data_IF_134895623355
#
_entry.id   IF_134895623355
#
_cell.length_a   1.000
_cell.length_b   1.000
_cell.length_c   1.000
_cell.angle_alpha   90.00
_cell.angle_beta   90.00
_cell.angle_gamma   90.00
#
_symmetry.space_group_name_H-M   'P 1'
#
loop_
_entity.id
_entity.type
_entity.pdbx_description
1 polymer ?
#
# COMPACT_ATOMS: atom_id res chain seq x y z
N UNK A 1 -21.45 -13.00 12.46
CA UNK A 1 -20.47 -12.42 13.14
C UNK A 1 -20.50 -11.09 13.80
N UNK A 2 -20.97 -10.19 13.84
CA UNK A 2 -20.14 -8.85 13.85
C UNK A 2 -19.13 -8.64 14.06
N UNK A 3 -18.59 -7.68 13.27
CA UNK A 3 -16.84 -7.48 13.73
C UNK A 3 -16.90 -6.02 14.00
N UNK A 4 -16.65 -6.54 15.58
CA UNK A 4 -16.70 -5.11 16.62
C UNK A 4 -15.99 -4.33 16.29
N UNK A 5 -16.35 -2.96 16.24
CA UNK A 5 -14.79 -2.07 15.90
C UNK A 5 -13.80 -2.01 16.63
N UNK A 6 -13.71 -2.91 18.01
CA UNK A 6 -12.31 -3.35 18.65
C UNK A 6 -11.63 -4.54 18.04
N UNK A 7 -12.38 -5.51 16.83
CA UNK A 7 -11.57 -6.62 16.23
C UNK A 7 -10.72 -6.14 15.61
N UNK A 8 -12.05 -4.74 14.32
CA UNK A 8 -10.69 -4.16 13.65
C UNK A 8 -9.99 -3.55 13.80
N UNK A 9 -9.59 -2.49 14.94
CA UNK A 9 -8.63 -1.92 15.70
C UNK A 9 -7.86 -2.76 15.99
N UNK A 10 -7.85 -4.00 16.57
CA UNK A 10 -6.53 -4.60 16.71
C UNK A 10 -5.68 -5.43 15.53
N UNK A 11 -7.15 -5.89 14.49
CA UNK A 11 -6.10 -6.19 13.32
C UNK A 11 -5.09 -5.32 12.54
N UNK A 12 -5.61 -3.93 12.67
CA UNK A 12 -5.29 -2.93 11.93
C UNK A 12 -3.77 -2.60 12.99
N UNK A 13 -4.23 -2.82 14.26
CA UNK A 13 -2.57 -2.05 14.93
C UNK A 13 -1.81 -3.16 14.69
N UNK A 14 -1.93 -4.64 14.97
CA UNK A 14 -0.94 -6.08 14.25
C UNK A 14 -0.64 -5.82 13.17
N UNK A 15 -1.40 -5.48 12.03
CA UNK A 15 -0.68 -5.33 10.82
C UNK A 15 0.11 -4.50 10.78
N UNK A 16 0.00 -3.27 11.36
CA UNK A 16 1.38 -1.90 11.61
C UNK A 16 2.67 -2.10 12.70
N UNK A 17 2.15 -3.11 13.41
CA UNK A 17 3.44 -3.70 14.42
C UNK A 17 3.96 -4.69 13.33
N UNK A 18 3.57 -5.67 12.79
CA UNK A 18 4.18 -6.65 11.58
C UNK A 18 4.91 -5.71 10.67
N UNK A 19 4.31 -4.55 10.13
CA UNK A 19 5.03 -3.57 9.33
C UNK A 19 6.07 -3.44 9.54
N UNK A 20 5.79 -2.39 10.76
CA UNK A 20 7.43 -2.10 11.29
C UNK A 20 8.53 -3.33 11.47
N UNK A 21 8.58 -4.38 12.59
CA UNK A 21 8.92 -5.44 12.06
C UNK A 21 9.89 -6.15 10.69
N UNK A 22 8.90 -5.80 9.62
CA UNK A 22 9.55 -6.20 8.11
C UNK A 22 10.13 -4.85 7.55
N UNK A 23 9.59 -3.81 8.46
CA UNK A 23 10.62 -2.49 7.79
C UNK A 23 12.25 -2.35 8.28
N UNK A 24 12.22 -3.16 10.07
CA UNK A 24 13.51 -3.54 10.62
C UNK A 24 14.42 -4.56 9.61
N UNK A 25 13.59 -5.43 9.12
CA UNK A 25 14.36 -6.69 8.41
C UNK A 25 14.38 -6.51 6.97
N UNK A 26 13.46 -5.62 6.43
CA UNK A 26 14.05 -5.14 4.86
C UNK A 26 15.44 -3.73 4.77
N UNK A 27 15.96 -3.22 6.12
CA UNK A 27 17.03 -2.85 6.14
C UNK A 27 18.52 -3.86 5.91
N UNK A 28 18.08 -4.72 6.62
CA UNK A 28 19.08 -6.31 6.91
C UNK A 28 18.82 -6.87 5.14
N UNK A 29 17.99 -7.35 4.70
CA UNK A 29 17.87 -7.97 3.86
C UNK A 29 17.72 -7.55 2.27
N UNK A 30 17.39 -5.87 2.13
CA UNK A 30 17.63 -5.47 1.09
C UNK A 30 16.07 -5.31 0.03
N UNK A 31 15.14 -6.30 0.82
CA UNK A 31 13.99 -6.84 0.68
C UNK A 31 13.18 -5.78 0.93
N UNK A 32 11.74 -4.69 0.31
CA UNK A 32 11.01 -3.61 0.53
C UNK A 32 9.95 -4.47 1.60
N UNK A 33 10.09 -3.63 2.76
CA UNK A 33 8.79 -4.15 3.68
C UNK A 33 7.28 -4.57 2.82
N UNK A 34 7.37 -3.63 2.37
CA UNK A 34 5.46 -3.86 1.42
C UNK A 34 5.59 -5.29 0.43
N UNK A 35 6.78 -6.07 0.25
CA UNK A 35 6.84 -7.17 -0.16
C UNK A 35 6.35 -8.10 0.38
N UNK A 36 7.03 -7.90 1.68
CA UNK A 36 6.75 -9.07 2.59
C UNK A 36 6.00 -8.83 3.23
N UNK A 37 5.24 -7.72 3.20
CA UNK A 37 3.59 -7.86 3.36
C UNK A 37 2.66 -8.42 2.80
N UNK A 38 2.42 -8.53 1.05
CA UNK A 38 2.65 -8.76 -0.03
C UNK A 38 1.87 -10.44 0.73
N UNK A 39 3.67 -11.17 0.68
CA UNK A 39 3.66 -12.38 0.63
C UNK A 39 3.24 -12.83 1.94
N UNK A 40 3.21 -12.38 3.25
CA UNK A 40 2.33 -13.08 4.31
C UNK A 40 0.91 -12.58 4.12
N UNK A 41 0.49 -12.15 3.33
CA UNK A 41 -1.07 -11.87 3.12
C UNK A 41 -1.53 -13.10 2.18
N UNK A 42 -0.44 -13.62 1.24
CA UNK A 42 -0.75 -14.28 0.45
C UNK A 42 -0.40 -15.33 1.06
N UNK A 43 0.31 -15.85 1.79
CA UNK A 43 0.67 -17.41 2.58
C UNK A 43 -0.68 -17.61 3.33
N UNK A 44 -0.98 -16.37 4.47
CA UNK A 44 -2.32 -16.61 5.26
C UNK A 44 -3.55 -17.13 4.02
N UNK A 45 -3.82 -16.66 3.09
CA UNK A 45 -4.65 -16.89 2.40
C UNK A 45 -4.88 -17.78 1.65
N UNK A 46 -3.39 -18.92 0.98
CA UNK A 46 -3.44 -20.29 1.10
C UNK A 46 -3.24 -21.33 2.49
N UNK A 47 -3.16 -20.89 3.51
CA UNK A 47 -3.20 -21.53 5.08
C UNK A 47 -5.19 -21.55 5.00
N UNK A 48 -5.58 -20.80 4.62
CA UNK A 48 -7.09 -20.41 4.89
C UNK A 48 -7.87 -21.73 4.03
N UNK A 49 -7.54 -21.46 2.85
CA UNK A 49 -7.71 -22.16 1.62
C UNK A 49 -7.44 -23.68 1.93
N UNK A 50 -6.45 -24.34 2.26
CA UNK A 50 -5.92 -25.69 2.43
C UNK A 50 -6.46 -26.18 3.63
N UNK A 51 -7.20 -25.24 4.45
CA UNK A 51 -7.94 -25.37 6.05
C UNK A 51 -9.60 -25.45 5.34
N UNK A 52 -9.72 -25.41 4.31
CA UNK A 52 -11.25 -25.22 3.47
C UNK A 52 -12.39 -24.25 4.41
N UNK A 53 -11.64 -23.20 5.01
CA UNK A 53 -12.17 -21.74 5.76
C UNK A 53 -12.80 -20.87 4.25
N UNK A 54 -13.94 -20.54 4.14
CA UNK A 54 -14.11 -19.71 3.14
C UNK A 54 -13.72 -18.41 3.45
N UNK A 55 -13.31 -18.09 2.43
CA UNK A 55 -12.55 -16.69 2.67
C UNK A 55 -13.83 -15.27 3.23
N UNK A 56 -12.88 -14.94 4.21
CA UNK A 56 -14.06 -13.41 4.80
C UNK A 56 -14.23 -12.55 3.56
N UNK A 57 -15.29 -11.83 3.33
CA UNK A 57 -16.10 -11.01 2.53
C UNK A 57 -15.09 -9.82 3.02
N UNK A 58 -13.72 -9.63 1.83
CA UNK A 58 -12.97 -8.83 1.96
C UNK A 58 -13.42 -7.84 0.94
N UNK A 59 -14.20 -7.61 0.35
CA UNK A 59 -13.97 -6.60 -1.04
C UNK A 59 -14.42 -4.91 -0.68
N UNK A 60 -15.33 -4.79 0.20
CA UNK A 60 -15.60 -3.65 0.45
C UNK A 60 -14.58 -3.56 1.30
N UNK A 61 -13.85 -3.43 2.09
CA UNK A 61 -13.15 -2.81 2.68
C UNK A 61 -11.60 -2.91 2.40
N UNK A 62 -11.52 -3.83 1.15
CA UNK A 62 -10.59 -3.39 0.05
C UNK A 62 -10.47 -2.33 -1.06
N UNK A 63 -11.67 -2.34 -1.19
CA UNK A 63 -12.00 -0.78 -2.30
C UNK A 63 -12.10 0.41 -1.37
N UNK A 64 -12.18 0.34 -0.14
CA UNK A 64 -12.02 1.72 0.47
C UNK A 64 -10.75 1.97 0.51
N UNK A 65 -9.81 0.97 1.38
CA UNK A 65 -8.81 1.37 1.39
C UNK A 65 -7.98 1.34 0.61
N UNK A 66 -8.03 0.68 -0.80
CA UNK A 66 -7.55 0.93 -2.19
C UNK A 66 -7.76 2.26 -2.68
N UNK A 67 -9.12 2.75 -2.71
CA UNK A 67 -9.36 4.37 -3.01
C UNK A 67 -8.72 5.11 -2.01
N UNK A 68 -8.93 5.16 -0.66
CA UNK A 68 -8.04 6.07 0.17
C UNK A 68 -6.32 6.06 0.01
N UNK A 69 -5.84 4.81 0.08
CA UNK A 69 -4.41 4.56 -0.43
C UNK A 69 -3.98 5.14 -1.44
N UNK A 70 -4.66 4.82 -2.46
CA UNK A 70 -4.58 5.46 -4.21
C UNK A 70 -4.38 7.16 -3.72
N UNK A 71 -5.37 7.43 -3.50
CA UNK A 71 -5.44 9.54 -2.67
C UNK A 71 -4.14 9.52 -1.78
N UNK A 72 -4.15 8.56 -0.97
CA UNK A 72 -2.48 9.04 -0.18
C UNK A 72 -1.75 9.05 -1.23
N UNK A 73 -1.14 7.93 -1.51
CA UNK A 73 -0.18 7.69 -2.59
C UNK A 73 0.11 9.26 -3.58
N UNK A 74 -0.80 9.08 -4.13
CA UNK A 74 -0.87 10.56 -5.08
C UNK A 74 -0.51 11.61 -4.44
N UNK A 75 -1.31 11.85 -3.27
CA UNK A 75 -1.25 13.11 -1.98
C UNK A 75 0.00 13.28 -1.59
N UNK A 76 0.95 12.36 -1.34
CA UNK A 76 2.57 11.97 -0.54
C UNK A 76 3.47 12.58 -1.87
N UNK A 77 3.41 12.18 -3.52
CA UNK A 77 4.13 12.52 -4.38
C UNK A 77 4.12 13.87 -4.68
N UNK A 78 2.45 14.46 -4.40
CA UNK A 78 2.70 15.55 -5.05
C UNK A 78 2.91 16.82 -3.96
N UNK A 79 3.34 16.35 -3.07
CA UNK A 79 3.36 17.02 -1.74
C UNK A 79 4.67 16.91 -1.34
N UNK A 80 5.80 16.33 -1.91
CA UNK A 80 7.42 15.64 -1.81
C UNK A 80 7.75 16.43 -3.20
N UNK A 81 6.49 16.65 -4.18
CA UNK A 81 7.07 17.62 -5.50
C UNK A 81 6.85 19.17 -4.73
N UNK A 82 8.71 19.93 -4.26
CA UNK A 82 8.74 20.93 -4.33
C UNK A 82 8.88 21.82 -5.37
N UNK A 83 7.97 22.71 -5.87
CA UNK A 83 7.80 23.58 -7.42
C UNK A 83 8.77 24.54 -6.81
N UNK A 84 9.78 24.44 -7.02
CA UNK A 84 11.10 25.44 -6.93
C UNK A 84 10.98 25.94 -8.82
N UNK A 85 11.22 27.16 -8.80
CA UNK A 85 11.24 27.64 -10.04
C UNK A 85 12.06 27.11 -11.02
N UNK A 86 13.85 26.46 -10.51
CA UNK A 86 14.29 25.75 -11.06
C UNK A 86 14.43 24.65 -12.04
N UNK A 87 13.26 23.80 -11.01
CA UNK A 87 12.39 22.72 -11.67
C UNK A 87 11.80 22.59 -12.33
N UNK A 88 11.16 23.88 -12.27
CA UNK A 88 9.65 24.19 -13.11
C UNK A 88 9.95 23.98 -14.88
N UNK A 89 10.87 24.26 -15.57
CA UNK A 89 11.80 23.64 -16.42
C UNK A 89 11.72 22.34 -16.46
N UNK A 90 12.41 21.37 -16.20
CA UNK A 90 12.31 20.15 -16.11
C UNK A 90 11.04 19.45 -16.21
N UNK A 91 9.60 19.92 -14.75
CA UNK A 91 8.42 19.09 -15.03
C UNK A 91 7.42 20.03 -16.29
N UNK A 92 7.65 20.67 -16.99
CA UNK A 92 7.38 21.07 -18.05
C UNK A 92 7.62 20.40 -19.26
N UNK A 93 8.87 19.75 -19.62
CA UNK A 93 9.22 19.46 -20.60
C UNK A 93 9.16 17.88 -20.22
N UNK A 94 8.92 17.15 -19.11
CA UNK A 94 8.68 15.83 -18.91
C UNK A 94 7.05 16.12 -19.21
N UNK A 95 6.47 16.92 -18.75
CA UNK A 95 5.06 16.79 -19.26
C UNK A 95 4.81 16.70 -20.72
N UNK A 96 5.42 17.72 -21.68
CA UNK A 96 5.29 17.74 -23.04
C UNK A 96 5.48 16.40 -23.43
N UNK A 97 6.83 15.88 -23.32
CA UNK A 97 7.56 14.35 -23.62
C UNK A 97 6.13 13.35 -22.99
N UNK A 98 5.91 13.63 -22.12
CA UNK A 98 4.86 12.40 -21.66
C UNK A 98 3.76 12.49 -22.31
N UNK A 99 3.17 13.84 -22.60
CA UNK A 99 1.89 14.08 -23.23
C UNK A 99 1.77 13.74 -24.83
N UNK A 100 2.87 13.93 -25.53
CA UNK A 100 3.52 13.53 -27.19
C UNK A 100 3.66 11.56 -27.13
N UNK A 101 4.42 11.37 -25.90
CA UNK A 101 4.61 9.98 -25.87
C UNK A 101 3.84 8.98 -25.81
N UNK A 102 2.83 9.49 -24.72
CA UNK A 102 1.19 8.65 -24.63
C UNK A 102 0.14 9.21 -25.10
N UNK A 103 0.34 10.17 -26.26
CA UNK A 103 -0.69 10.49 -27.20
C UNK A 103 -0.56 10.10 -28.47
#
# INVERSE_FOLDING_TARGET
MEISSYALIIIFSVTIIISYFFNLFAKKSGIPSVLMLIVLGILINMGLTVAGIKNPNLPLILEVLGVVGLILIVLEAALDLRLLKEKVRVIMKSFFVAFIGLG
#
